data_IF_459474471932
#
_entry.id   IF_459474471932
#
_cell.length_a   1.000
_cell.length_b   1.000
_cell.length_c   1.000
_cell.angle_alpha   90.00
_cell.angle_beta   90.00
_cell.angle_gamma   90.00
#
_symmetry.space_group_name_H-M   'P 1'
#
loop_
_entity.id
_entity.type
_entity.pdbx_description
1 polymer ?
#
# COMPACT_ATOMS: atom_id res chain seq x y z
N UNK A 1 12.85 19.93 22.60
CA UNK A 1 12.25 20.17 21.23
C UNK A 1 13.69 20.32 20.19
N UNK A 2 14.18 21.87 20.29
CA UNK A 2 15.01 22.90 19.38
C UNK A 2 16.43 21.39 18.99
N UNK A 3 17.00 20.91 19.63
CA UNK A 3 17.70 19.55 19.40
C UNK A 3 17.46 18.76 18.21
N UNK A 4 15.77 18.37 18.19
CA UNK A 4 15.42 17.65 17.13
C UNK A 4 15.00 18.41 15.68
N UNK A 5 14.85 19.65 15.93
CA UNK A 5 14.52 20.43 14.95
C UNK A 5 15.95 20.41 13.88
N UNK A 6 16.86 20.46 14.15
CA UNK A 6 17.81 20.43 13.59
C UNK A 6 18.48 19.30 13.32
N UNK A 7 17.87 18.25 13.73
CA UNK A 7 18.83 16.48 12.96
C UNK A 7 18.20 16.75 11.58
N UNK A 8 17.44 17.37 10.82
CA UNK A 8 17.33 16.58 9.30
C UNK A 8 16.43 17.94 9.03
N UNK A 9 17.09 18.56 7.95
CA UNK A 9 16.98 19.88 6.87
C UNK A 9 15.96 19.60 6.03
N UNK A 10 15.43 18.11 5.88
CA UNK A 10 14.43 18.42 4.85
C UNK A 10 12.93 18.74 5.11
N UNK A 11 12.19 18.82 4.27
CA UNK A 11 10.96 19.98 4.23
C UNK A 11 9.86 18.82 4.80
N UNK A 12 9.82 17.48 4.36
CA UNK A 12 9.19 16.18 5.29
C UNK A 12 9.22 16.49 6.83
N UNK A 13 10.97 16.87 7.28
CA UNK A 13 11.17 16.76 8.42
C UNK A 13 10.21 17.73 9.12
N UNK A 14 10.48 19.05 8.57
CA UNK A 14 9.90 20.05 9.30
C UNK A 14 8.12 20.14 9.03
N UNK A 15 7.15 19.04 8.34
CA UNK A 15 6.24 18.82 8.04
C UNK A 15 5.92 17.94 9.71
N UNK A 16 6.38 17.02 9.63
CA UNK A 16 6.70 15.99 10.64
C UNK A 16 6.71 16.68 11.74
N UNK A 17 7.46 17.36 12.08
CA UNK A 17 8.04 18.19 13.75
C UNK A 17 6.60 19.26 13.39
N UNK A 18 6.10 20.25 12.92
CA UNK A 18 4.23 20.62 12.86
C UNK A 18 3.61 20.20 13.22
N UNK A 19 3.23 18.91 12.66
CA UNK A 19 2.30 17.56 13.01
C UNK A 19 2.62 17.20 14.78
N UNK A 20 3.58 16.77 14.67
CA UNK A 20 4.44 16.44 16.34
C UNK A 20 3.66 17.48 17.47
N UNK A 21 4.17 18.75 17.39
CA UNK A 21 3.52 19.92 17.71
C UNK A 21 2.60 20.50 18.31
N UNK A 22 1.54 20.15 17.08
CA UNK A 22 0.32 20.30 17.01
C UNK A 22 -0.17 19.56 17.72
N UNK A 23 0.23 17.96 17.94
CA UNK A 23 -0.38 16.49 18.60
C UNK A 23 -0.34 17.07 20.63
N UNK A 24 1.35 17.27 20.62
CA UNK A 24 1.95 17.71 22.05
C UNK A 24 0.99 18.91 22.23
N UNK A 25 0.89 20.01 21.87
CA UNK A 25 0.05 21.27 22.08
C UNK A 25 -1.46 20.92 22.42
N UNK A 26 -2.48 20.11 21.46
CA UNK A 26 -3.63 19.73 22.00
C UNK A 26 -3.44 18.91 22.81
N UNK A 27 -2.84 17.43 23.22
CA UNK A 27 -2.67 16.71 24.62
C UNK A 27 -1.90 17.19 25.86
N UNK A 28 -0.97 18.97 25.57
CA UNK A 28 -0.88 19.80 26.65
C UNK A 28 -2.21 20.56 27.34
N UNK A 29 -3.02 21.06 26.39
CA UNK A 29 -4.45 21.47 26.33
C UNK A 29 -5.34 20.94 27.17
N UNK A 30 -5.29 19.63 26.42
CA UNK A 30 -6.50 18.45 27.35
C UNK A 30 -5.89 18.20 28.95
N UNK A 31 -4.68 18.59 29.18
CA UNK A 31 -4.50 18.22 30.63
C UNK A 31 -4.65 19.37 31.42
N UNK A 32 -4.14 20.96 30.59
CA UNK A 32 -4.45 22.09 31.44
C UNK A 32 -5.01 22.57 30.37
N UNK A 33 -6.44 22.79 30.70
CA UNK A 33 -7.07 24.21 29.82
C UNK A 33 -6.31 25.29 29.42
N UNK A 34 -5.60 25.97 30.50
CA UNK A 34 -4.94 27.57 30.41
C UNK A 34 -3.50 27.65 29.40
N UNK A 35 -3.25 26.61 28.54
CA UNK A 35 -2.39 26.37 27.69
C UNK A 35 -3.45 27.36 26.33
N UNK A 36 -2.56 28.26 25.82
CA UNK A 36 -3.42 28.75 24.94
C UNK A 36 -3.23 28.04 23.10
N UNK A 37 -4.04 27.55 22.74
CA UNK A 37 -4.17 27.08 21.36
C UNK A 37 -2.83 27.66 20.45
N UNK A 38 -2.11 26.51 19.89
CA UNK A 38 -1.18 26.81 19.16
C UNK A 38 -1.67 26.97 17.89
N UNK A 39 -1.63 27.91 16.99
CA UNK A 39 -2.02 27.97 15.58
C UNK A 39 -1.17 27.07 14.95
N UNK A 40 -1.77 26.46 14.15
CA UNK A 40 -0.78 25.40 13.10
C UNK A 40 -0.34 25.98 11.64
N UNK A 41 0.95 26.23 11.47
CA UNK A 41 1.96 26.74 10.44
C UNK A 41 1.18 25.56 9.17
N UNK A 42 0.37 25.97 8.35
CA UNK A 42 0.51 25.41 7.07
C UNK A 42 1.48 25.29 6.68
N UNK A 43 2.58 26.08 6.33
CA UNK A 43 3.53 26.39 5.10
C UNK A 43 4.44 25.24 5.14
N UNK A 44 4.72 24.08 6.01
CA UNK A 44 5.92 22.58 6.06
C UNK A 44 4.36 22.00 5.36
N UNK A 45 3.45 21.68 5.34
CA UNK A 45 2.43 20.94 4.79
C UNK A 45 2.70 21.21 3.20
N UNK A 46 1.94 22.70 2.73
CA UNK A 46 2.18 23.43 1.47
C UNK A 46 3.28 22.93 0.72
N UNK A 47 4.86 22.86 1.33
CA UNK A 47 5.86 22.84 0.86
C UNK A 47 5.90 21.16 0.65
N UNK A 48 6.09 20.59 1.20
CA UNK A 48 5.91 18.87 1.10
C UNK A 48 5.49 18.21 -0.20
N UNK A 49 3.55 19.04 0.03
CA UNK A 49 2.79 18.66 -1.15
C UNK A 49 3.14 19.00 -2.37
N UNK A 50 4.28 20.75 -2.39
CA UNK A 50 4.42 21.01 -3.56
C UNK A 50 5.25 20.00 -4.08
N UNK A 51 5.97 18.70 -3.32
CA UNK A 51 7.07 18.02 -3.97
C UNK A 51 5.86 16.47 -4.06
N UNK A 52 5.02 16.79 -3.61
CA UNK A 52 4.29 15.10 -3.54
C UNK A 52 4.21 14.74 -5.33
N UNK A 53 4.98 13.33 -5.90
CA UNK A 53 4.52 12.94 -7.35
C UNK A 53 3.19 13.13 -7.30
N UNK A 54 2.10 13.73 -8.31
CA UNK A 54 1.17 13.39 -8.50
C UNK A 54 0.07 12.02 -8.91
N UNK A 55 -0.52 11.70 -7.81
CA UNK A 55 -0.83 10.19 -8.21
C UNK A 55 -0.84 10.00 -9.58
N UNK A 56 -0.87 8.61 -10.20
CA UNK A 56 -0.94 8.21 -11.75
C UNK A 56 -1.50 6.79 -10.87
N UNK A 57 -2.89 6.75 -12.03
CA UNK A 57 -4.24 6.07 -12.47
C UNK A 57 -3.41 4.89 -13.36
N UNK A 58 -3.22 3.55 -12.94
CA UNK A 58 -2.86 2.53 -13.81
C UNK A 58 -4.08 2.33 -14.68
N UNK A 59 -3.27 2.08 -15.91
CA UNK A 59 -4.38 1.51 -17.19
C UNK A 59 -4.16 0.23 -17.40
N UNK A 60 -5.30 -0.38 -17.91
CA UNK A 60 -5.36 -1.51 -18.05
C UNK A 60 -3.61 -2.35 -18.46
N UNK A 61 -3.28 -1.52 -19.43
CA UNK A 61 -2.14 -2.00 -19.74
C UNK A 61 -1.27 -1.94 -18.87
N UNK A 62 -0.88 -1.06 -18.15
CA UNK A 62 0.21 -0.83 -17.18
C UNK A 62 0.19 -1.62 -15.93
N UNK A 63 -1.32 -2.16 -15.68
CA UNK A 63 -1.30 -3.42 -14.88
C UNK A 63 -1.08 -4.76 -15.41
N UNK A 64 -1.03 -5.30 -16.90
CA UNK A 64 -0.49 -6.00 -17.46
C UNK A 64 1.02 -6.35 -17.63
N UNK A 65 1.35 -5.33 -17.15
CA UNK A 65 3.20 -4.85 -17.55
C UNK A 65 3.40 -5.55 -16.37
N UNK A 66 2.35 -4.65 -15.66
CA UNK A 66 2.96 -4.94 -13.73
C UNK A 66 2.74 -6.45 -13.15
N UNK A 67 2.06 -7.00 -13.82
CA UNK A 67 1.59 -8.26 -13.34
C UNK A 67 2.99 -9.61 -13.74
N UNK A 68 3.22 -9.25 -15.57
CA UNK A 68 3.94 -9.48 -16.34
C UNK A 68 5.39 -9.47 -15.71
N UNK A 69 5.88 -8.52 -14.81
CA UNK A 69 7.07 -8.13 -14.40
C UNK A 69 6.91 -8.84 -12.77
N UNK A 70 5.83 -9.15 -12.33
CA UNK A 70 5.72 -9.99 -10.92
C UNK A 70 6.52 -10.99 -11.09
N UNK A 71 5.05 -11.70 -12.29
CA UNK A 71 5.81 -13.67 -12.61
C UNK A 71 7.16 -13.51 -13.48
N UNK A 72 7.77 -12.83 -13.47
CA UNK A 72 9.48 -13.03 -14.19
C UNK A 72 10.18 -12.41 -13.22
N UNK A 73 9.77 -11.75 -11.73
CA UNK A 73 10.77 -11.15 -11.62
C UNK A 73 11.87 -11.98 -10.41
N UNK A 74 13.04 -12.31 -10.30
CA UNK A 74 14.15 -12.91 -9.94
C UNK A 74 14.17 -13.32 -8.62
N UNK A 75 13.83 -14.30 -8.25
CA UNK A 75 13.64 -14.71 -6.82
C UNK A 75 14.15 -16.10 -6.39
N UNK A 76 15.84 -15.91 -6.23
CA UNK A 76 16.42 -17.29 -6.32
C UNK A 76 16.21 -17.82 -4.90
N UNK A 77 16.37 -16.96 -3.85
CA UNK A 77 16.09 -17.36 -2.81
C UNK A 77 13.77 -17.45 -2.11
N UNK A 78 13.49 -17.34 -2.91
CA UNK A 78 11.92 -17.50 -2.82
C UNK A 78 11.25 -17.84 -3.91
N UNK A 79 11.18 -19.55 -4.39
CA UNK A 79 10.32 -19.86 -5.67
C UNK A 79 9.21 -18.74 -5.17
N UNK A 80 9.02 -19.46 -4.21
CA UNK A 80 6.88 -18.85 -4.28
C UNK A 80 7.22 -17.17 -4.38
N UNK A 81 7.96 -16.43 -4.44
CA UNK A 81 7.60 -14.85 -4.01
C UNK A 81 7.48 -14.31 -5.78
N UNK A 82 7.29 -14.76 -6.73
CA UNK A 82 6.66 -14.43 -7.84
C UNK A 82 5.33 -14.69 -7.98
N UNK A 83 4.68 -15.92 -7.41
CA UNK A 83 3.64 -16.13 -7.18
C UNK A 83 2.90 -15.22 -6.63
N UNK A 84 3.67 -14.95 -5.14
CA UNK A 84 2.92 -14.37 -4.16
C UNK A 84 2.64 -12.79 -4.53
N UNK A 85 3.86 -11.99 -4.95
CA UNK A 85 3.50 -10.89 -5.75
C UNK A 85 2.81 -10.56 -6.32
N UNK A 86 2.58 -11.96 -8.02
CA UNK A 86 1.60 -11.90 -8.91
C UNK A 86 0.31 -11.46 -8.21
N UNK A 87 0.12 -12.78 -7.25
CA UNK A 87 -0.97 -12.50 -6.89
C UNK A 87 -1.52 -11.64 -6.01
N UNK A 88 -0.68 -10.87 -5.04
CA UNK A 88 -0.75 -9.69 -4.42
C UNK A 88 -1.19 -8.52 -5.19
N UNK A 89 -0.72 -8.23 -6.07
CA UNK A 89 -1.27 -7.69 -7.15
C UNK A 89 -2.34 -7.37 -7.79
N UNK A 90 -2.59 -9.26 -8.22
CA UNK A 90 -3.98 -9.37 -8.81
C UNK A 90 -5.24 -8.95 -7.78
N UNK A 91 -5.17 -9.70 -6.29
CA UNK A 91 -6.40 -8.98 -5.40
C UNK A 91 -6.36 -8.15 -5.32
N UNK A 92 -5.22 -7.27 -4.94
CA UNK A 92 -5.22 -5.69 -5.37
C UNK A 92 -5.95 -5.05 -6.20
N UNK A 93 -6.26 -5.55 -7.36
CA UNK A 93 -6.67 -4.94 -8.18
C UNK A 93 -8.19 -5.68 -8.57
N UNK A 94 -8.12 -6.72 -8.15
CA UNK A 94 -10.03 -7.14 -8.55
C UNK A 94 -10.85 -7.36 -7.56
N UNK A 95 -10.28 -7.57 -6.43
CA UNK A 95 -11.18 -7.44 -4.66
C UNK A 95 -10.99 -5.95 -3.86
N UNK A 96 -9.54 -5.07 -4.42
CA UNK A 96 -9.80 -3.41 -4.23
C UNK A 96 -9.23 -3.58 -2.57
N UNK A 97 -8.59 -4.40 -2.06
CA UNK A 97 -7.59 -4.97 -1.00
C UNK A 97 -6.48 -3.58 -0.69
N UNK A 98 -6.82 -2.94 0.71
CA UNK A 98 -5.92 -2.25 0.84
C UNK A 98 -4.28 -2.79 1.33
N UNK A 99 -3.23 -2.80 1.43
CA UNK A 99 -1.96 -3.03 1.66
C UNK A 99 -1.92 -3.73 3.29
N UNK A 100 -2.50 -3.28 4.18
CA UNK A 100 -2.82 -4.16 5.44
C UNK A 100 -3.82 -5.09 5.50
N UNK A 101 -4.73 -5.25 4.66
CA UNK A 101 -5.50 -6.24 4.69
C UNK A 101 -5.28 -7.33 3.44
N UNK A 102 -4.65 -7.31 2.92
CA UNK A 102 -3.69 -7.69 1.87
C UNK A 102 -2.63 -8.98 2.54
N UNK A 103 -1.74 -7.74 3.19
CA UNK A 103 -0.51 -8.49 3.89
C UNK A 103 -1.44 -9.68 5.12
N UNK A 104 -2.86 -9.67 5.80
CA UNK A 104 -3.23 -10.23 6.74
C UNK A 104 -3.65 -11.23 6.08
N UNK A 105 -4.03 -11.27 4.87
CA UNK A 105 -4.55 -12.89 3.95
C UNK A 105 -4.16 -13.98 4.43
N UNK A 106 -5.17 -14.76 4.54
CA UNK A 106 -5.10 -16.53 4.78
C UNK A 106 -5.71 -17.19 3.90
N UNK A 107 -5.00 -18.20 4.05
CA UNK A 107 -5.21 -19.19 2.76
C UNK A 107 -7.35 -19.63 3.42
N UNK A 108 -7.15 -19.59 3.96
CA UNK A 108 -8.66 -19.87 5.04
C UNK A 108 -9.59 -18.71 4.56
N UNK A 109 -8.88 -17.56 4.71
CA UNK A 109 -10.14 -16.60 4.21
C UNK A 109 -10.63 -16.44 2.58
N UNK A 110 -9.79 -17.39 1.76
CA UNK A 110 -10.31 -17.58 0.30
C UNK A 110 -11.21 -19.01 0.52
N UNK A 111 -12.41 -18.56 -0.15
CA UNK A 111 -13.05 -19.78 -0.90
C UNK A 111 -13.39 -19.76 -1.69
N UNK A 112 -12.46 -21.08 -2.77
CA UNK A 112 -12.70 -21.05 -4.17
C UNK A 112 -13.59 -21.55 -5.11
N UNK A 113 -14.24 -22.13 -3.50
CA UNK A 113 -15.21 -22.89 -4.44
C UNK A 113 -16.92 -21.48 -4.51
N UNK A 114 -17.03 -20.93 -3.70
CA UNK A 114 -18.10 -19.99 -3.58
C UNK A 114 -17.05 -18.49 -4.72
N UNK A 115 -16.23 -18.64 -4.79
CA UNK A 115 -15.42 -17.48 -5.50
C UNK A 115 -15.53 -16.28 -4.54
N UNK A 116 -14.83 -16.07 -3.64
CA UNK A 116 -15.32 -15.09 -2.28
C UNK A 116 -13.87 -14.83 -1.43
N UNK A 117 -13.68 -13.89 -1.02
CA UNK A 117 -12.86 -13.64 0.18
C UNK A 117 -13.48 -13.05 1.11
N UNK A 118 -13.01 -13.33 2.36
CA UNK A 118 -13.41 -12.93 3.62
C UNK A 118 -12.32 -12.09 4.06
N UNK A 119 -12.24 -10.32 4.14
CA UNK A 119 -11.39 -9.19 5.02
C UNK A 119 -11.90 -9.46 6.09
N UNK A 120 -11.31 -10.12 6.92
CA UNK A 120 -10.83 -10.12 8.42
C UNK A 120 -10.86 -8.74 8.94
N UNK A 121 -11.22 -7.80 9.70
CA UNK A 121 -10.68 -7.35 10.89
C UNK A 121 -10.35 -5.63 10.31
N UNK A 122 -10.79 -5.17 9.51
CA UNK A 122 -10.35 -4.36 9.20
C UNK A 122 -10.27 -2.67 9.59
N UNK A 123 -9.74 -1.66 9.06
CA UNK A 123 -9.98 -0.56 9.78
C UNK A 123 -11.54 -0.23 10.30
N UNK A 124 -12.01 -0.62 11.45
CA UNK A 124 -12.72 -0.50 12.09
C UNK A 124 -13.37 -1.69 12.97
N UNK A 125 -12.76 -2.69 12.58
CA UNK A 125 -13.29 -4.30 13.02
C UNK A 125 -14.58 -4.60 12.20
N UNK A 126 -14.31 -4.22 11.32
CA UNK A 126 -15.80 -4.71 9.90
C UNK A 126 -15.19 -6.07 9.16
N UNK A 127 -15.57 -6.62 9.35
CA UNK A 127 -15.44 -8.40 8.42
C UNK A 127 -16.07 -8.07 7.24
N UNK A 128 -16.21 -7.83 6.10
CA UNK A 128 -16.43 -7.93 4.74
C UNK A 128 -16.05 -8.72 3.79
N UNK A 129 -17.22 -10.17 3.12
CA UNK A 129 -17.00 -10.71 2.09
C UNK A 129 -17.25 -10.14 0.49
N UNK A 130 -16.19 -10.04 -0.17
CA UNK A 130 -15.99 -9.82 -1.58
C UNK A 130 -15.86 -11.12 -2.41
N UNK A 131 -16.94 -10.76 -3.24
CA UNK A 131 -16.67 -11.94 -4.72
C UNK A 131 -15.41 -11.65 -5.21
N UNK A 132 -14.72 -12.99 -5.81
CA UNK A 132 -13.57 -13.18 -6.49
C UNK A 132 -14.08 -13.26 -7.93
N UNK A 133 -13.46 -12.24 -9.30
CA UNK A 133 -13.72 -13.09 -10.53
C UNK A 133 -13.30 -14.69 -10.56
N UNK A 134 -13.89 -15.29 -11.82
CA UNK A 134 -13.29 -16.74 -11.74
C UNK A 134 -11.67 -17.07 -12.16
N UNK A 135 -11.37 -15.61 -12.92
CA UNK A 135 -10.00 -15.66 -13.88
C UNK A 135 -8.50 -15.56 -12.56
N UNK A 136 -9.39 -15.00 -11.19
CA UNK A 136 -8.67 -14.83 -9.91
C UNK A 136 -8.06 -16.60 -9.34
N UNK A 137 -9.71 -17.30 -9.31
CA UNK A 137 -9.85 -18.63 -8.61
C UNK A 137 -9.15 -19.24 -9.54
N UNK A 138 -8.85 -19.19 -11.02
CA UNK A 138 -8.35 -20.11 -11.78
C UNK A 138 -6.29 -19.92 -11.41
N UNK A 139 -5.99 -18.36 -10.80
CA UNK A 139 -4.66 -18.26 -10.73
C UNK A 139 -4.12 -18.93 -9.34
N UNK A 140 -5.02 -19.32 -8.26
CA UNK A 140 -4.73 -19.67 -7.24
C UNK A 140 -4.64 -21.10 -7.34
N UNK A 141 -5.04 -22.01 -8.49
CA UNK A 141 -3.99 -23.26 -8.54
C UNK A 141 -2.99 -23.51 -8.37
N UNK A 142 -1.96 -22.78 -8.99
CA UNK A 142 -0.11 -23.34 -8.36
C UNK A 142 -0.28 -23.20 -6.68
N UNK A 143 -0.84 -22.14 -6.20
CA UNK A 143 -0.12 -21.99 -4.56
C UNK A 143 -0.55 -22.79 -3.93
N UNK A 144 -2.15 -23.72 -4.03
CA UNK A 144 -2.75 -24.68 -3.59
C UNK A 144 -2.02 -25.67 -3.40
N UNK A 145 -1.56 -25.98 -4.49
CA UNK A 145 -0.50 -27.44 -4.64
C UNK A 145 0.62 -27.56 -4.02
N UNK A 146 1.91 -26.25 -3.87
CA UNK A 146 2.75 -26.23 -3.12
C UNK A 146 2.38 -26.32 -1.61
N UNK A 147 1.90 -26.90 -0.63
CA UNK A 147 2.49 -27.74 -0.11
C UNK A 147 2.54 -26.74 1.62
N UNK A 148 1.50 -26.26 2.08
CA UNK A 148 1.17 -25.57 3.40
C UNK A 148 0.50 -26.83 4.22
N UNK A 149 1.10 -27.68 5.15
CA UNK A 149 0.54 -28.26 5.92
C UNK A 149 0.65 -27.44 7.15
N UNK A 150 -0.89 -26.82 7.27
CA UNK A 150 -1.05 -25.93 8.91
C UNK A 150 -2.39 -25.04 8.41
N UNK A 151 -3.12 -25.48 9.04
CA UNK A 151 -4.37 -24.92 8.88
C UNK A 151 -4.53 -22.69 9.49
N UNK A 152 -3.26 -22.80 9.11
CA UNK A 152 -2.53 -21.20 10.02
C UNK A 152 -1.26 -20.77 9.50
N UNK A 153 -1.42 -21.21 7.58
CA UNK A 153 -0.52 -20.74 6.99
C UNK A 153 -0.84 -19.30 6.01
N UNK A 154 -0.90 -18.62 6.66
CA UNK A 154 -0.73 -17.39 5.90
C UNK A 154 0.03 -17.39 4.18
N UNK A 155 -0.95 -16.98 3.75
CA UNK A 155 -0.92 -16.78 2.29
C UNK A 155 0.49 -15.86 2.27
N UNK A 156 0.44 -15.16 2.23
CA UNK A 156 1.89 -13.89 2.48
C UNK A 156 2.21 -13.86 4.40
N UNK A 157 3.52 -14.46 3.95
CA UNK A 157 4.38 -13.75 5.51
C UNK A 157 5.23 -12.91 4.81
N UNK A 158 5.21 -11.34 5.20
CA UNK A 158 6.21 -10.61 4.74
C UNK A 158 7.61 -11.16 4.96
N UNK A 159 8.50 -10.87 4.03
CA UNK A 159 9.70 -10.88 4.15
C UNK A 159 10.58 -9.91 5.66
N UNK A 160 10.35 -10.54 6.62
CA UNK A 160 10.67 -9.68 7.74
C UNK A 160 12.32 -9.46 7.26
N UNK A 161 13.27 -8.22 7.46
CA UNK A 161 14.44 -8.05 7.85
C UNK A 161 15.86 -8.13 6.89
N UNK A 162 15.75 -7.48 5.98
CA UNK A 162 17.47 -7.47 4.97
C UNK A 162 17.19 -5.69 4.36
N UNK A 163 18.53 -5.16 4.81
CA UNK A 163 18.79 -4.34 4.66
C UNK A 163 18.45 -3.43 3.46
N UNK A 164 18.25 -1.81 3.64
CA UNK A 164 17.77 -1.16 2.56
C UNK A 164 19.49 -1.08 1.81
N UNK A 165 19.32 -1.11 0.80
CA UNK A 165 20.28 -0.71 -0.54
C UNK A 165 19.65 0.29 -1.19
N UNK A 166 19.37 1.52 -1.31
CA UNK A 166 18.82 2.66 -2.08
C UNK A 166 19.51 2.57 -3.17
N UNK A 167 18.08 2.06 -4.34
CA UNK A 167 18.60 1.55 -5.57
C UNK A 167 18.06 2.95 -6.39
N UNK A 168 18.92 3.72 -7.02
CA UNK A 168 18.74 5.34 -7.62
C UNK A 168 17.75 5.46 -8.60
N UNK A 169 16.69 5.81 -8.57
CA UNK A 169 15.24 6.18 -9.67
C UNK A 169 16.01 6.44 -10.87
N UNK A 170 15.72 6.05 -12.23
CA UNK A 170 16.30 7.12 -13.35
C UNK A 170 15.50 7.99 -13.37
N UNK A 171 16.12 9.28 -13.06
CA UNK A 171 16.01 10.57 -14.16
C UNK A 171 14.85 10.50 -15.63
N UNK A 172 13.99 10.69 -15.58
CA UNK A 172 13.31 10.90 -16.64
C UNK A 172 13.31 12.45 -16.52
N UNK A 173 14.49 12.93 -18.14
CA UNK A 173 13.95 14.29 -18.82
C UNK A 173 12.86 14.31 -19.59
N UNK A 174 12.21 15.37 -19.68
CA UNK A 174 11.71 15.87 -21.08
C UNK A 174 10.14 15.50 -22.13
N UNK A 175 9.73 16.31 -21.57
CA UNK A 175 8.96 16.87 -22.49
C UNK A 175 7.18 16.35 -23.17
N UNK A 176 6.48 17.15 -23.31
CA UNK A 176 4.82 16.66 -22.99
C UNK A 176 4.00 16.68 -24.06
N UNK A 177 2.91 16.19 -23.75
CA UNK A 177 1.45 15.73 -24.85
C UNK A 177 1.21 14.64 -24.44
N UNK A 178 -0.15 14.44 -23.86
CA UNK A 178 -1.63 14.24 -25.70
C UNK A 178 -2.47 13.62 -24.34
N UNK A 179 -3.62 14.51 -24.59
CA UNK A 179 -4.94 14.33 -24.50
C UNK A 179 -5.87 13.16 -23.46
N UNK A 180 -6.35 13.85 -22.77
CA UNK A 180 -7.66 12.79 -21.79
C UNK A 180 -8.66 12.45 -22.88
N UNK A 181 -8.73 11.32 -22.84
CA UNK A 181 -10.33 10.16 -22.66
C UNK A 181 -11.05 10.06 -21.73
N UNK A 182 -11.75 10.48 -21.45
CA UNK A 182 -12.74 10.18 -20.48
C UNK A 182 -13.65 9.04 -21.24
N UNK A 183 -13.53 8.00 -20.17
CA UNK A 183 -14.41 6.79 -20.32
C UNK A 183 -16.23 6.61 -19.79
N UNK A 184 -17.20 7.06 -20.29
CA UNK A 184 -18.10 7.25 -19.70
C UNK A 184 -18.51 5.46 -19.85
N UNK A 185 -19.30 5.19 -19.30
CA UNK A 185 -20.29 3.80 -19.07
C UNK A 185 -21.47 3.46 -20.01
N UNK A 186 -21.50 3.09 -20.67
CA UNK A 186 -22.98 2.55 -21.32
C UNK A 186 -24.00 1.48 -20.14
N UNK A 187 -25.07 2.47 -20.64
CA UNK A 187 -26.22 1.87 -20.10
C UNK A 187 -27.36 0.70 -21.11
#
# INVERSE_FOLDING_TARGET
MCQWAATKGTRNHAYEREKLERAFAKILRHRDPSVPPRRSDPRPRKEVARQWRKPHIYSPADLRRMLDIARSYPSPRAALRQENMYTMLLLAYCAGLRRGELARLDLGDVNLGDGTITVRQTKFFKTRILPLPDSVVVSFGPISLHGVGSAHSRLLTPPCSGTNKAVPAPRQEGSPGCLQTSYVVPG
#
